data_IF_294009100455
#
_entry.id   IF_294009100455
#
_cell.length_a   1.000
_cell.length_b   1.000
_cell.length_c   1.000
_cell.angle_alpha   90.00
_cell.angle_beta   90.00
_cell.angle_gamma   90.00
#
_symmetry.space_group_name_H-M   'P 1'
#
loop_
_entity.id
_entity.type
_entity.pdbx_description
1 polymer ?
#
# COMPACT_ATOMS: atom_id res chain seq x y z
N UNK A 1 -23.35 -19.31 -1.92
CA UNK A 1 -21.93 -19.68 -1.49
C UNK A 1 -21.66 -18.02 -1.24
N UNK A 2 -21.12 -17.86 -1.34
CA UNK A 2 -19.70 -16.26 -1.24
C UNK A 2 -19.36 -16.23 -2.39
N UNK A 3 -19.24 -15.08 -3.23
CA UNK A 3 -18.77 -15.09 -4.44
C UNK A 3 -17.21 -14.39 -3.43
N UNK A 4 -16.35 -15.39 -3.48
CA UNK A 4 -14.99 -14.97 -3.43
C UNK A 4 -14.29 -14.04 -3.99
N UNK A 5 -14.43 -13.63 -5.25
CA UNK A 5 -14.10 -12.77 -5.82
C UNK A 5 -14.43 -11.24 -5.33
N UNK A 6 -15.67 -11.52 -5.14
CA UNK A 6 -16.28 -10.12 -4.66
C UNK A 6 -16.00 -9.99 -3.38
N UNK A 7 -15.59 -10.61 -2.27
CA UNK A 7 -14.84 -10.36 -1.20
C UNK A 7 -13.64 -9.74 -1.32
N UNK A 8 -12.88 -10.30 -2.37
CA UNK A 8 -11.76 -10.24 -2.57
C UNK A 8 -11.57 -8.67 -3.18
N UNK A 9 -12.23 -8.41 -4.24
CA UNK A 9 -12.44 -7.25 -4.68
C UNK A 9 -12.84 -6.01 -3.65
N UNK A 10 -13.85 -6.04 -3.15
CA UNK A 10 -14.11 -5.66 -1.67
C UNK A 10 -13.19 -4.98 -0.73
N UNK A 11 -12.12 -6.27 -0.54
CA UNK A 11 -11.18 -6.30 0.68
C UNK A 11 -9.84 -5.65 -0.06
N UNK A 12 -9.80 -5.35 -1.25
CA UNK A 12 -8.36 -5.00 -2.31
C UNK A 12 -8.75 -3.44 -2.24
N UNK A 13 -10.13 -2.97 -2.77
CA UNK A 13 -10.37 -1.92 -2.78
C UNK A 13 -10.29 -0.97 -1.25
N UNK A 14 -10.69 -1.86 0.14
CA UNK A 14 -10.80 -1.18 0.74
C UNK A 14 -9.36 -1.53 1.39
N UNK A 15 -8.36 -1.74 1.06
CA UNK A 15 -6.89 -1.83 1.84
C UNK A 15 -6.39 -0.84 0.75
N UNK A 16 -6.47 -0.56 -0.50
CA UNK A 16 -5.52 0.32 -1.38
C UNK A 16 -6.14 1.96 -0.65
N UNK A 17 -7.37 1.87 -0.73
CA UNK A 17 -7.74 3.23 -0.24
C UNK A 17 -7.50 3.99 0.80
N UNK A 18 -7.16 3.01 1.92
CA UNK A 18 -6.75 3.27 3.64
C UNK A 18 -5.39 3.20 2.98
N UNK A 19 -4.69 2.93 2.42
CA UNK A 19 -3.31 2.82 1.88
C UNK A 19 -2.79 4.50 1.85
N UNK A 20 -3.79 4.82 0.57
CA UNK A 20 -3.20 5.86 -0.07
C UNK A 20 -4.17 6.93 0.67
N UNK A 21 -4.83 7.01 1.61
CA UNK A 21 -5.63 8.00 2.42
C UNK A 21 -5.11 8.44 3.90
N UNK A 22 -5.38 7.04 4.86
CA UNK A 22 -4.61 7.20 6.33
C UNK A 22 -3.89 5.84 6.28
N UNK A 23 -2.83 5.57 6.14
CA UNK A 23 -1.99 4.57 5.92
C UNK A 23 -1.75 3.61 7.83
N UNK A 24 -2.48 4.57 9.07
CA UNK A 24 -2.69 3.81 10.91
C UNK A 24 -3.68 2.95 10.87
N UNK A 25 -4.61 3.69 9.72
CA UNK A 25 -6.42 2.26 9.30
C UNK A 25 -5.96 1.03 9.83
N UNK A 26 -4.75 0.86 8.72
CA UNK A 26 -3.81 -0.85 8.41
C UNK A 26 -3.69 -1.05 9.37
N UNK A 27 -3.51 -0.91 10.36
CA UNK A 27 -2.97 -1.49 11.89
C UNK A 27 -3.96 -2.65 11.94
N UNK A 28 -5.19 -2.12 11.72
CA UNK A 28 -6.31 -3.12 11.99
C UNK A 28 -6.91 -4.49 11.44
N UNK A 29 -5.88 -4.23 9.90
CA UNK A 29 -6.17 -5.52 9.19
C UNK A 29 -5.11 -6.55 9.88
N UNK A 30 -3.76 -6.15 10.62
CA UNK A 30 -3.00 -6.95 10.63
C UNK A 30 -3.04 -7.45 11.87
N UNK A 31 -2.82 -8.98 12.73
CA UNK A 31 -2.51 -9.20 13.69
C UNK A 31 -0.66 -9.29 14.14
N UNK A 32 -0.90 -10.29 15.70
CA UNK A 32 0.48 -10.12 15.56
C UNK A 32 1.50 -11.11 14.77
N UNK A 33 0.93 -11.98 14.84
CA UNK A 33 1.46 -13.27 13.73
C UNK A 33 1.44 -12.98 12.34
N UNK A 34 0.95 -11.98 11.90
CA UNK A 34 0.96 -11.61 10.57
C UNK A 34 2.39 -11.17 10.27
N UNK A 35 2.91 -11.32 9.10
CA UNK A 35 3.74 -11.17 8.34
C UNK A 35 3.91 -10.33 6.98
N UNK A 36 4.50 -9.39 6.93
CA UNK A 36 4.75 -8.61 5.22
C UNK A 36 6.23 -8.41 5.50
N UNK A 37 6.58 -8.98 3.82
CA UNK A 37 7.96 -8.69 3.12
C UNK A 37 7.65 -8.09 2.24
N UNK A 38 8.35 -6.40 2.04
CA UNK A 38 8.49 -6.09 1.39
C UNK A 38 10.43 -5.49 1.26
N UNK A 39 10.41 -5.30 -0.60
CA UNK A 39 12.23 -5.57 -1.03
C UNK A 39 12.46 -6.42 -0.66
N UNK A 40 12.23 -7.91 0.24
CA UNK A 40 12.64 -8.72 0.33
C UNK A 40 13.46 -8.65 2.18
N UNK A 41 12.88 -7.54 3.03
CA UNK A 41 12.93 -7.44 4.13
C UNK A 41 11.66 -8.26 4.84
N UNK A 42 11.53 -9.19 5.75
CA UNK A 42 10.14 -10.22 5.62
C UNK A 42 9.86 -8.95 7.25
N UNK A 43 9.08 -8.25 7.56
CA UNK A 43 8.40 -7.66 9.07
C UNK A 43 7.48 -8.51 9.49
N UNK A 44 7.55 -8.76 10.70
CA UNK A 44 6.24 -9.83 11.47
C UNK A 44 5.61 -8.74 12.26
N UNK A 45 4.46 -8.98 12.65
CA UNK A 45 3.62 -8.23 13.60
C UNK A 45 3.15 -6.85 12.94
N UNK A 46 1.71 -6.85 13.72
CA UNK A 46 0.82 -5.11 13.63
C UNK A 46 1.79 -4.40 13.43
N UNK A 47 2.44 -3.85 14.58
CA UNK A 47 2.54 -2.48 14.66
C UNK A 47 3.92 -2.35 13.83
N UNK A 48 5.06 -3.28 13.95
CA UNK A 48 6.76 -3.58 12.48
C UNK A 48 5.76 -3.07 11.45
N UNK A 49 4.45 -4.10 11.21
CA UNK A 49 4.27 -3.47 9.63
C UNK A 49 3.81 -1.83 9.59
N UNK A 50 2.90 -1.52 10.64
CA UNK A 50 2.35 -0.39 10.44
C UNK A 50 3.53 0.76 10.55
N UNK A 51 4.32 0.73 11.17
CA UNK A 51 5.57 1.42 11.36
C UNK A 51 6.35 2.12 9.92
N UNK A 52 6.68 0.38 9.29
CA UNK A 52 7.28 0.06 8.15
C UNK A 52 6.99 1.13 7.15
N UNK A 53 5.10 0.61 6.89
CA UNK A 53 4.08 1.32 5.84
C UNK A 53 4.59 3.13 6.34
N UNK A 54 4.49 3.51 7.19
CA UNK A 54 4.58 4.84 7.86
C UNK A 54 5.58 5.59 7.00
N UNK A 55 6.75 4.72 7.15
CA UNK A 55 7.85 5.61 7.45
C UNK A 55 8.52 5.46 5.86
N UNK A 56 7.52 5.11 4.76
CA UNK A 56 7.55 5.33 3.68
C UNK A 56 7.84 6.63 3.14
N UNK A 57 8.90 7.40 2.22
CA UNK A 57 8.57 8.71 1.60
C UNK A 57 8.01 8.91 0.73
N UNK A 58 6.55 8.75 0.91
CA UNK A 58 6.23 8.46 0.24
C UNK A 58 4.82 9.87 0.62
N UNK A 59 4.39 10.98 0.29
CA UNK A 59 3.94 11.80 0.18
C UNK A 59 2.38 11.94 -0.24
N UNK A 60 2.21 11.33 -1.57
CA UNK A 60 1.28 10.54 -1.97
C UNK A 60 1.79 9.27 -2.82
N UNK A 61 0.52 8.50 -2.45
CA UNK A 61 0.73 7.22 -3.42
C UNK A 61 -1.05 6.47 -3.94
N UNK A 62 -0.95 6.62 -5.81
CA UNK A 62 -1.85 6.19 -5.95
C UNK A 62 -1.78 4.55 -6.24
N UNK A 63 -2.68 3.25 -6.24
CA UNK A 63 -2.64 2.22 -6.41
C UNK A 63 -3.81 2.33 -7.56
N UNK A 64 -3.15 1.46 -8.84
CA UNK A 64 -4.09 1.26 -10.10
C UNK A 64 -4.19 -0.05 -10.10
N UNK A 65 -4.74 -0.97 -9.54
CA UNK A 65 -4.87 -2.47 -9.77
C UNK A 65 -5.21 -2.55 -11.53
N UNK A 66 -4.44 -3.71 -12.08
CA UNK A 66 -4.55 -4.01 -13.44
C UNK A 66 -5.12 -5.62 -12.95
N UNK A 67 -4.91 -6.62 -12.03
CA UNK A 67 -5.40 -7.70 -12.10
C UNK A 67 -5.78 -8.22 -10.96
N UNK A 68 -6.95 -9.28 -10.75
CA UNK A 68 -6.40 -9.04 -9.37
C UNK A 68 -7.77 -10.71 -9.17
N UNK A 69 -6.71 -11.62 -8.80
CA UNK A 69 -7.37 -12.97 -8.50
C UNK A 69 -7.04 -13.54 -7.20
N UNK A 70 -8.19 -14.73 -7.04
CA UNK A 70 -8.28 -14.84 -6.06
C UNK A 70 -9.03 -16.64 -5.70
N UNK A 71 -8.23 -16.96 -4.98
CA UNK A 71 -8.21 -18.51 -4.94
C UNK A 71 -8.30 -18.62 -3.38
N UNK A 72 -9.14 -19.95 -3.25
CA UNK A 72 -9.20 -20.73 -1.59
C UNK A 72 -8.10 -21.01 -1.75
N UNK A 73 -7.95 -20.72 -0.26
CA UNK A 73 -6.24 -21.23 0.36
C UNK A 73 -6.12 -22.74 1.06
N UNK A 74 -7.55 -22.56 1.52
CA UNK A 74 -7.62 -24.29 2.06
C UNK A 74 -8.85 -24.63 1.93
N UNK A 75 -9.48 -26.33 1.75
CA UNK A 75 -10.56 -26.52 1.63
C UNK A 75 -11.14 -27.20 3.29
N UNK A 76 -10.26 -26.96 4.27
CA UNK A 76 -11.37 -26.75 5.98
C UNK A 76 -10.93 -25.67 6.60
N UNK A 77 -10.06 -24.16 6.24
CA UNK A 77 -9.75 -23.46 6.99
C UNK A 77 -10.54 -22.24 5.88
N UNK A 78 -11.84 -21.61 5.84
CA UNK A 78 -12.27 -20.09 5.30
C UNK A 78 -11.30 -19.36 5.58
N UNK A 79 -10.09 -19.32 5.02
CA UNK A 79 -9.19 -18.59 4.34
C UNK A 79 -8.83 -18.58 2.78
N UNK A 80 -8.49 -17.20 2.48
CA UNK A 80 -8.26 -16.61 0.68
C UNK A 80 -6.97 -16.27 0.77
N UNK A 81 -6.61 -16.54 -0.64
CA UNK A 81 -5.28 -16.28 -1.00
C UNK A 81 -5.67 -14.94 -2.20
N UNK A 82 -5.15 -13.55 -2.07
CA UNK A 82 -5.30 -12.65 -3.33
C UNK A 82 -3.93 -12.26 -4.00
N UNK A 83 -4.18 -12.57 -4.80
CA UNK A 83 -2.91 -12.17 -6.04
C UNK A 83 -3.73 -11.03 -6.42
N UNK A 84 -2.62 -9.70 -6.16
CA UNK A 84 -3.29 -8.41 -7.05
C UNK A 84 -1.77 -8.06 -8.06
N UNK A 85 -2.08 -7.48 -9.83
CA UNK A 85 -1.34 -7.38 -9.86
C UNK A 85 -1.33 -5.60 -10.49
N UNK A 86 -0.59 -5.09 -10.29
CA UNK A 86 -0.76 -3.07 -10.54
C UNK A 86 0.27 -2.52 -10.99
N UNK A 87 0.26 -1.12 -10.74
CA UNK A 87 0.91 0.03 -11.25
C UNK A 87 0.70 0.87 -9.43
N UNK A 88 2.01 1.41 -9.13
CA UNK A 88 2.02 2.22 -8.26
C UNK A 88 2.51 3.63 -8.57
N UNK A 89 1.38 4.26 -8.63
CA UNK A 89 1.76 5.55 -8.90
C UNK A 89 1.88 7.01 -7.70
N UNK A 90 3.57 6.89 -7.97
CA UNK A 90 3.98 7.45 -6.63
C UNK A 90 4.33 9.26 -7.32
N UNK A 91 3.42 10.42 -6.15
CA UNK A 91 3.93 11.76 -6.38
C UNK A 91 5.20 11.60 -5.96
N UNK A 92 6.37 12.20 -5.92
CA UNK A 92 7.50 12.41 -5.62
C UNK A 92 7.44 14.19 -5.89
N UNK A 93 7.14 14.67 -4.83
CA UNK A 93 7.68 16.21 -5.14
C UNK A 93 8.99 16.34 -5.72
N UNK A 94 9.14 16.83 -7.01
CA UNK A 94 10.34 17.39 -7.63
C UNK A 94 10.60 18.07 -6.66
N UNK A 95 12.25 18.07 -5.74
CA UNK A 95 12.76 18.63 -4.91
C UNK A 95 13.39 20.36 -6.33
N UNK A 96 13.03 20.45 -7.28
CA UNK A 96 13.00 21.47 -8.13
C UNK A 96 12.46 22.92 -7.86
N UNK A 97 12.30 23.68 -7.49
CA UNK A 97 12.30 25.16 -7.02
C UNK A 97 13.31 26.13 -6.37
N UNK A 98 14.22 25.60 -5.75
CA UNK A 98 15.11 26.21 -5.56
C UNK A 98 16.45 26.55 -5.81
N UNK A 99 16.75 27.17 -7.43
CA UNK A 99 17.58 27.83 -7.62
C UNK A 99 17.40 29.37 -8.25
N UNK A 100 17.60 30.04 -7.22
CA UNK A 100 18.08 31.25 -6.90
C UNK A 100 18.21 32.18 -8.33
N UNK A 101 16.52 32.86 -8.41
CA UNK A 101 17.16 34.14 -8.92
C UNK A 101 17.34 35.62 -7.92
N UNK A 102 18.41 35.50 -8.37
CA UNK A 102 19.66 36.01 -7.56
C UNK A 102 19.23 37.56 -9.28
N UNK A 103 18.77 38.32 -8.49
CA UNK A 103 18.78 39.43 -9.38
C UNK A 103 19.67 39.75 -10.61
N UNK A 104 19.96 39.90 -11.60
CA UNK A 104 20.40 40.42 -12.62
C UNK A 104 20.39 41.77 -12.53
N UNK A 105 21.78 43.27 -12.01
CA UNK A 105 21.83 44.14 -11.60
C UNK A 105 21.20 45.22 -12.89
N UNK A 106 20.69 46.55 -12.04
CA UNK A 106 20.76 47.44 -13.37
C UNK A 106 20.86 49.08 -12.40
N UNK A 107 21.71 49.48 -12.07
CA UNK A 107 22.08 51.12 -11.92
C UNK A 107 21.07 52.01 -11.70
#
# INVERSE_FOLDING_TARGET
MADINLVASQFTEFYYREFDSNRAGLASLYRSDSMLSWEGSPIVGANAITEKITGLPFSKVQHKVTTLDAQPSSPTISSLLVSVTGLLVVRSTPLCSVRNQRSPDRV
#
